data_IF_793066921290
#
_entry.id   IF_793066921290
#
_cell.length_a   1.000
_cell.length_b   1.000
_cell.length_c   1.000
_cell.angle_alpha   90.00
_cell.angle_beta   90.00
_cell.angle_gamma   90.00
#
_symmetry.space_group_name_H-M   'P 1'
#
loop_
_entity.id
_entity.type
_entity.pdbx_description
1 polymer ?
#
# COMPACT_ATOMS: atom_id res chain seq x y z
N UNK A 1 -31.16 -13.29 67.99
CA UNK A 1 -32.04 -13.94 68.80
C UNK A 1 -33.84 -14.37 67.47
N UNK A 2 -33.41 -15.70 67.16
CA UNK A 2 -34.63 -16.58 67.42
C UNK A 2 -35.08 -17.04 66.06
N UNK A 3 -34.75 -17.65 64.69
CA UNK A 3 -34.37 -19.27 64.83
C UNK A 3 -35.82 -19.62 64.73
N UNK A 4 -35.94 -20.76 63.54
CA UNK A 4 -36.78 -21.66 63.51
C UNK A 4 -37.03 -22.15 62.10
N UNK A 5 -35.89 -22.97 61.41
CA UNK A 5 -35.79 -24.41 61.56
C UNK A 5 -37.25 -25.42 60.50
N UNK A 6 -37.21 -25.70 59.42
CA UNK A 6 -36.38 -27.21 59.37
C UNK A 6 -37.18 -27.95 57.88
N UNK A 7 -36.53 -28.62 57.98
CA UNK A 7 -35.44 -29.83 57.79
C UNK A 7 -35.22 -30.96 56.52
N UNK A 8 -34.08 -30.85 55.84
CA UNK A 8 -34.09 -32.18 55.77
C UNK A 8 -34.22 -33.77 56.52
N UNK A 9 -33.65 -34.78 55.94
CA UNK A 9 -32.49 -35.36 55.53
C UNK A 9 -32.83 -36.83 55.18
N UNK A 10 -32.13 -37.56 54.02
CA UNK A 10 -30.56 -38.37 53.93
C UNK A 10 -30.48 -39.68 53.68
N UNK A 11 -29.71 -40.09 52.70
CA UNK A 11 -28.92 -41.38 52.08
C UNK A 11 -29.39 -42.35 52.32
N UNK A 12 -28.68 -43.19 51.45
CA UNK A 12 -28.49 -44.94 51.25
C UNK A 12 -28.42 -45.31 50.45
N UNK A 13 -27.80 -46.13 49.61
CA UNK A 13 -26.59 -47.50 49.59
C UNK A 13 -26.86 -48.74 49.40
N UNK A 14 -26.39 -49.50 48.41
CA UNK A 14 -26.01 -50.53 48.09
C UNK A 14 -27.13 -52.02 47.86
N UNK A 15 -26.53 -52.56 46.83
CA UNK A 15 -25.99 -53.92 46.92
C UNK A 15 -27.14 -55.21 45.81
N UNK A 16 -26.67 -56.16 44.40
CA UNK A 16 -27.07 -57.03 44.28
C UNK A 16 -28.29 -57.23 43.34
N UNK A 17 -27.55 -57.64 41.59
CA UNK A 17 -26.74 -58.45 41.85
C UNK A 17 -27.63 -59.74 41.05
N UNK A 18 -28.30 -59.45 39.94
CA UNK A 18 -28.00 -61.13 39.24
C UNK A 18 -27.89 -61.27 38.02
N UNK A 19 -27.82 -62.18 37.35
CA UNK A 19 -26.94 -62.71 35.83
C UNK A 19 -28.13 -62.41 34.46
N UNK A 20 -27.27 -62.77 33.18
CA UNK A 20 -27.74 -63.48 31.77
C UNK A 20 -29.01 -63.39 31.35
N UNK A 21 -28.46 -61.94 30.39
CA UNK A 21 -28.84 -62.94 28.77
C UNK A 21 -28.14 -61.70 27.39
N UNK A 22 -27.22 -62.67 26.81
CA UNK A 22 -27.05 -61.90 25.39
C UNK A 22 -27.87 -62.56 24.40
N UNK A 23 -27.59 -60.96 24.36
CA UNK A 23 -28.31 -60.50 22.56
C UNK A 23 -27.92 -59.37 21.68
N UNK A 24 -26.47 -59.35 21.02
CA UNK A 24 -26.35 -58.43 20.47
C UNK A 24 -27.02 -58.14 19.30
N UNK A 25 -27.12 -56.73 18.84
CA UNK A 25 -27.56 -56.52 17.34
C UNK A 25 -27.06 -54.99 17.44
N UNK A 26 -26.26 -54.70 16.34
CA UNK A 26 -25.74 -53.83 15.32
C UNK A 26 -26.28 -52.58 15.57
N UNK A 27 -25.54 -51.69 16.71
CA UNK A 27 -25.13 -49.99 16.94
C UNK A 27 -23.95 -49.50 16.29
N UNK A 28 -23.02 -50.33 16.38
CA UNK A 28 -21.48 -49.60 15.87
C UNK A 28 -21.04 -49.42 14.78
N UNK A 29 -22.06 -49.45 13.73
CA UNK A 29 -21.70 -49.79 12.13
C UNK A 29 -22.39 -48.45 11.60
N UNK A 30 -23.49 -47.62 12.43
CA UNK A 30 -24.11 -46.58 12.13
C UNK A 30 -23.68 -45.37 12.71
N UNK A 31 -22.71 -45.12 13.61
CA UNK A 31 -21.69 -44.21 14.48
C UNK A 31 -20.51 -43.86 13.10
N UNK A 32 -19.96 -44.92 12.87
CA UNK A 32 -18.56 -44.81 11.61
C UNK A 32 -19.03 -44.26 10.84
N UNK A 33 -20.07 -44.32 9.94
CA UNK A 33 -20.59 -44.16 8.87
C UNK A 33 -21.51 -42.40 8.85
N UNK A 34 -21.49 -41.99 9.88
CA UNK A 34 -21.73 -40.77 10.11
C UNK A 34 -20.69 -39.76 10.48
N UNK A 35 -19.56 -40.31 11.18
CA UNK A 35 -18.10 -39.94 11.43
C UNK A 35 -17.87 -39.67 9.87
N UNK A 36 -17.10 -40.70 9.15
CA UNK A 36 -16.83 -40.22 8.09
C UNK A 36 -17.99 -39.54 7.01
N UNK A 37 -19.34 -39.27 6.99
CA UNK A 37 -19.80 -38.34 6.47
C UNK A 37 -19.25 -37.19 6.71
N UNK A 38 -19.57 -36.63 7.77
CA UNK A 38 -19.45 -35.96 8.58
C UNK A 38 -17.90 -35.06 8.26
N UNK A 39 -16.99 -36.10 8.48
CA UNK A 39 -15.45 -35.54 7.36
C UNK A 39 -15.39 -35.32 6.36
N UNK A 40 -16.13 -36.12 5.77
CA UNK A 40 -15.78 -35.43 3.80
C UNK A 40 -16.63 -34.60 3.91
N UNK A 41 -18.16 -34.53 4.67
CA UNK A 41 -18.72 -33.04 4.17
C UNK A 41 -17.82 -31.98 5.08
N UNK A 42 -16.99 -32.10 6.07
CA UNK A 42 -16.03 -31.18 6.60
C UNK A 42 -14.82 -30.77 5.46
N UNK A 43 -14.83 -32.14 4.96
CA UNK A 43 -13.11 -31.88 3.29
C UNK A 43 -14.10 -31.27 2.21
N UNK A 44 -15.09 -31.65 1.66
CA UNK A 44 -15.84 -31.04 0.68
C UNK A 44 -16.47 -29.38 0.92
N UNK A 45 -16.59 -28.91 2.40
CA UNK A 45 -16.59 -27.52 2.48
C UNK A 45 -15.57 -26.94 2.85
N UNK A 46 -14.01 -27.54 3.11
CA UNK A 46 -12.79 -26.83 2.86
C UNK A 46 -12.77 -27.06 1.33
N UNK A 47 -13.31 -27.81 0.83
CA UNK A 47 -12.52 -27.55 -1.16
C UNK A 47 -13.56 -26.69 -1.46
N UNK A 48 -14.83 -25.94 -1.11
CA UNK A 48 -15.25 -24.36 -1.38
C UNK A 48 -15.05 -23.65 -0.56
N UNK A 49 -14.25 -23.62 1.03
CA UNK A 49 -13.91 -22.99 1.72
C UNK A 49 -12.57 -22.03 1.53
N UNK A 50 -12.28 -20.41 1.36
CA UNK A 50 -10.80 -19.86 1.63
C UNK A 50 -10.35 -20.66 2.82
N UNK A 51 -9.25 -21.43 2.28
CA UNK A 51 -8.29 -21.49 3.60
C UNK A 51 -7.52 -20.44 4.16
N UNK A 52 -7.55 -19.99 5.02
CA UNK A 52 -6.72 -18.62 5.67
C UNK A 52 -5.76 -18.67 6.57
N UNK A 53 -5.19 -20.24 6.79
CA UNK A 53 -4.84 -20.38 7.73
C UNK A 53 -2.81 -20.33 6.71
N UNK A 54 -2.29 -20.29 7.11
CA UNK A 54 -1.04 -19.81 6.71
C UNK A 54 -0.27 -21.35 6.59
N UNK A 55 0.44 -21.76 5.81
CA UNK A 55 1.33 -22.89 6.27
C UNK A 55 2.29 -22.44 6.97
N UNK A 56 2.95 -23.74 7.52
CA UNK A 56 4.23 -24.19 8.13
C UNK A 56 5.69 -23.15 7.22
N UNK A 57 5.57 -23.48 6.30
CA UNK A 57 6.78 -22.45 5.12
C UNK A 57 6.51 -20.92 5.50
N UNK A 58 5.15 -20.60 4.80
CA UNK A 58 4.81 -19.24 5.69
C UNK A 58 5.00 -18.81 7.04
N UNK A 59 4.48 -19.22 7.81
CA UNK A 59 4.51 -18.95 8.88
C UNK A 59 6.29 -19.04 9.37
N UNK A 60 7.26 -19.78 9.09
CA UNK A 60 8.72 -19.62 9.41
C UNK A 60 9.02 -18.63 8.50
N UNK A 61 8.61 -18.07 7.23
CA UNK A 61 8.99 -16.91 6.63
C UNK A 61 8.33 -15.61 7.52
N UNK A 62 7.41 -15.57 7.74
CA UNK A 62 6.64 -13.99 8.33
C UNK A 62 7.84 -14.50 10.06
N UNK A 63 8.39 -15.29 10.81
CA UNK A 63 9.52 -15.44 12.24
C UNK A 63 10.52 -14.83 11.54
N UNK A 64 10.84 -15.50 9.97
CA UNK A 64 12.20 -14.34 9.75
C UNK A 64 11.97 -13.10 9.39
N UNK A 65 10.85 -12.50 8.69
CA UNK A 65 10.37 -11.04 8.63
C UNK A 65 10.14 -10.37 9.94
N UNK A 66 10.16 -10.55 10.56
CA UNK A 66 9.86 -10.08 12.03
C UNK A 66 11.54 -9.79 13.16
N UNK A 67 12.21 -11.40 12.57
CA UNK A 67 13.43 -11.43 13.17
C UNK A 67 14.36 -10.12 12.52
N UNK A 68 14.29 -10.09 11.21
CA UNK A 68 15.31 -8.70 10.28
C UNK A 68 14.53 -7.00 10.71
N UNK A 69 13.40 -7.21 10.78
CA UNK A 69 12.27 -5.81 11.19
C UNK A 69 13.00 -5.33 12.56
N UNK A 70 13.28 -7.05 13.76
CA UNK A 70 13.34 -6.53 14.72
C UNK A 70 15.46 -5.92 15.46
N UNK A 71 15.88 -6.57 14.11
CA UNK A 71 17.22 -6.05 14.21
C UNK A 71 17.56 -5.35 13.44
N UNK A 72 16.71 -4.58 12.61
CA UNK A 72 17.16 -4.03 11.30
C UNK A 72 16.43 -2.38 11.65
N UNK A 73 14.83 -2.56 11.74
CA UNK A 73 13.96 -1.73 12.06
C UNK A 73 14.61 -0.66 13.39
N UNK A 74 15.34 0.16 13.48
CA UNK A 74 15.29 1.24 14.55
C UNK A 74 14.35 1.87 15.15
N UNK A 75 14.34 2.28 16.13
CA UNK A 75 13.17 3.06 16.93
C UNK A 75 13.65 4.62 16.49
N UNK A 76 14.35 4.87 15.63
CA UNK A 76 14.55 6.49 14.59
C UNK A 76 14.07 6.40 13.54
N UNK A 77 14.20 5.06 12.73
CA UNK A 77 13.53 4.27 11.86
C UNK A 77 12.02 4.73 11.77
N UNK A 78 11.27 4.26 12.99
CA UNK A 78 10.27 3.79 13.35
C UNK A 78 9.49 5.62 13.62
N UNK A 79 10.20 5.87 13.83
CA UNK A 79 9.91 7.36 14.78
C UNK A 79 9.96 8.25 13.60
N UNK A 80 10.86 8.67 12.78
CA UNK A 80 10.57 9.05 11.17
C UNK A 80 9.48 8.65 10.46
N UNK A 81 9.22 7.84 10.43
CA UNK A 81 8.20 7.27 9.63
C UNK A 81 6.67 7.31 10.16
N UNK A 82 6.77 7.85 11.54
CA UNK A 82 5.00 7.82 12.12
C UNK A 82 5.05 9.37 12.11
N UNK A 83 6.05 10.05 12.22
CA UNK A 83 6.07 11.39 11.50
C UNK A 83 6.34 12.15 9.82
N UNK A 84 6.26 11.19 9.15
CA UNK A 84 5.62 11.43 7.99
C UNK A 84 4.30 11.52 7.59
N UNK A 85 3.53 12.61 7.10
CA UNK A 85 2.26 12.89 6.54
C UNK A 85 1.60 12.15 5.69
N UNK A 86 2.70 12.30 4.81
CA UNK A 86 2.20 11.92 2.64
C UNK A 86 2.79 10.53 2.98
N UNK A 87 3.24 10.30 1.50
CA UNK A 87 3.85 9.61 0.79
C UNK A 87 5.37 9.80 0.48
N UNK A 88 5.64 10.89 0.53
CA UNK A 88 7.28 11.27 0.75
C UNK A 88 7.60 11.37 1.90
N UNK A 89 8.14 10.40 2.12
CA UNK A 89 9.43 10.42 4.04
C UNK A 89 10.30 10.68 3.32
N UNK A 90 10.96 11.31 4.64
CA UNK A 90 12.97 12.16 4.49
C UNK A 90 13.66 11.27 3.60
N UNK A 91 14.23 11.93 3.00
CA UNK A 91 15.43 11.08 1.88
C UNK A 91 16.38 9.99 2.74
N UNK A 92 17.05 10.76 3.25
CA UNK A 92 18.17 9.81 4.41
C UNK A 92 17.04 8.91 4.95
N UNK A 93 16.06 8.87 5.83
CA UNK A 93 15.58 8.00 6.07
C UNK A 93 15.45 7.02 5.15
N UNK A 94 14.82 7.37 3.95
CA UNK A 94 14.47 6.28 2.63
C UNK A 94 15.77 5.87 1.90
N UNK A 95 17.09 6.32 2.16
CA UNK A 95 18.11 5.93 1.59
C UNK A 95 18.44 4.78 2.80
N UNK A 96 18.51 5.09 3.47
CA UNK A 96 19.02 4.42 5.16
C UNK A 96 18.47 3.00 4.96
N UNK A 97 17.22 2.73 5.03
CA UNK A 97 16.12 2.17 5.14
C UNK A 97 16.49 0.88 3.43
N UNK A 98 16.63 1.60 2.75
CA UNK A 98 16.66 1.13 1.14
C UNK A 98 18.56 -0.12 1.48
N UNK A 99 19.51 0.29 2.30
CA UNK A 99 20.59 0.29 1.89
C UNK A 99 20.87 -0.97 3.09
N UNK A 100 19.78 -0.67 4.34
CA UNK A 100 19.80 -2.42 5.15
C UNK A 100 19.14 -3.27 3.95
N UNK A 101 17.66 -3.08 3.64
CA UNK A 101 16.94 -3.99 3.02
C UNK A 101 17.82 -4.53 1.96
N UNK A 102 18.58 -3.87 1.02
CA UNK A 102 19.46 -3.81 0.12
C UNK A 102 21.09 -5.06 0.34
N UNK A 103 21.15 -4.95 1.39
CA UNK A 103 22.12 -5.80 2.34
C UNK A 103 21.53 -6.94 2.24
N UNK A 104 20.32 -7.47 2.24
CA UNK A 104 19.70 -8.61 3.06
C UNK A 104 19.75 -9.40 1.31
N UNK A 105 19.22 -8.33 0.61
CA UNK A 105 18.85 -9.04 -0.86
C UNK A 105 17.35 -8.42 -0.98
N UNK A 106 16.19 -7.54 -0.07
CA UNK A 106 15.21 -7.49 0.37
C UNK A 106 14.55 -6.25 -0.62
N UNK A 107 15.95 -5.62 -1.20
CA UNK A 107 15.19 -4.14 -1.18
C UNK A 107 13.83 -4.32 -2.51
N UNK A 108 14.30 -5.24 -3.02
CA UNK A 108 12.86 -5.13 -4.16
C UNK A 108 12.44 -7.07 -4.15
N UNK A 109 11.76 -6.94 -2.91
CA UNK A 109 10.62 -8.21 -3.10
C UNK A 109 10.01 -9.15 -4.11
N UNK A 110 9.34 -7.80 -5.17
CA UNK A 110 8.73 -8.76 -6.04
C UNK A 110 9.44 -9.16 -7.43
N UNK A 111 10.99 -8.44 -7.11
CA UNK A 111 11.81 -8.62 -8.31
C UNK A 111 12.39 -10.37 -8.66
N UNK A 112 12.49 -11.07 -9.92
CA UNK A 112 12.72 -11.61 -10.24
C UNK A 112 14.49 -11.76 -9.23
N UNK A 113 14.85 -12.86 -9.24
CA UNK A 113 16.23 -12.78 -8.93
C UNK A 113 17.75 -12.83 -9.31
N UNK A 114 17.39 -13.15 -10.94
CA UNK A 114 17.97 -12.73 -11.89
C UNK A 114 18.19 -11.64 -12.24
N UNK A 115 17.44 -10.27 -11.49
CA UNK A 115 17.61 -9.05 -11.62
C UNK A 115 18.38 -8.51 -10.61
N UNK A 116 18.68 -9.12 -9.49
CA UNK A 116 18.91 -8.68 -8.19
C UNK A 116 18.25 -8.29 -7.10
N UNK A 117 16.67 -9.01 -7.36
CA UNK A 117 15.29 -8.96 -6.15
C UNK A 117 15.55 -10.14 -5.50
N UNK A 118 14.46 -9.95 -4.27
CA UNK A 118 14.27 -11.41 -3.61
C UNK A 118 13.89 -12.18 -3.61
N UNK A 119 12.89 -12.31 -4.98
CA UNK A 119 12.18 -13.59 -5.64
C UNK A 119 11.35 -14.28 -4.75
N UNK A 120 10.59 -13.48 -4.05
CA UNK A 120 9.41 -13.47 -3.06
C UNK A 120 7.93 -13.79 -4.07
N UNK A 121 7.50 -15.02 -3.78
CA UNK A 121 6.66 -15.35 -4.21
C UNK A 121 4.84 -14.67 -3.91
N UNK A 122 3.52 -14.41 -4.16
CA UNK A 122 2.18 -13.91 -3.69
C UNK A 122 2.73 -13.64 -2.57
N UNK A 123 2.80 -15.26 -1.61
CA UNK A 123 2.03 -14.83 -0.26
C UNK A 123 3.33 -14.52 0.85
N UNK A 124 4.41 -14.85 0.06
CA UNK A 124 5.83 -14.18 0.65
C UNK A 124 5.74 -12.53 0.82
N UNK A 125 5.47 -12.02 -0.30
CA UNK A 125 5.06 -10.62 -0.35
C UNK A 125 3.78 -9.95 0.23
N UNK A 126 2.96 -10.85 0.16
CA UNK A 126 2.05 -10.45 1.19
C UNK A 126 2.23 -10.32 2.74
N UNK A 127 3.35 -11.25 3.24
CA UNK A 127 3.51 -11.63 4.73
C UNK A 127 4.67 -10.31 4.61
N UNK A 128 5.41 -10.29 3.85
CA UNK A 128 6.18 -8.95 4.22
C UNK A 128 6.03 -7.45 4.69
N UNK A 129 5.02 -7.44 3.52
CA UNK A 129 4.35 -6.37 3.29
C UNK A 129 3.24 -5.83 4.67
N UNK A 130 2.39 -7.11 5.44
CA UNK A 130 1.97 -6.92 6.63
C UNK A 130 2.82 -6.61 7.79
N UNK A 131 3.63 -7.11 7.56
CA UNK A 131 5.19 -7.55 9.15
C UNK A 131 5.84 -5.94 9.20
N UNK A 132 5.85 -5.27 7.85
CA UNK A 132 6.44 -4.40 7.66
C UNK A 132 5.24 -3.08 8.09
N UNK A 133 4.39 -3.29 7.90
CA UNK A 133 3.16 -2.83 8.38
C UNK A 133 3.08 -2.34 9.84
N UNK A 134 2.68 -3.70 10.19
CA UNK A 134 2.69 -3.70 11.82
C UNK A 134 3.67 -3.35 12.38
N UNK A 135 5.07 -3.09 11.98
CA UNK A 135 6.23 -2.92 12.58
C UNK A 135 6.35 -1.31 12.52
N UNK A 136 5.40 -0.83 11.76
CA UNK A 136 5.92 0.80 11.34
C UNK A 136 7.04 1.60 10.52
N UNK A 137 7.40 0.02 9.67
CA UNK A 137 8.54 0.39 8.79
C UNK A 137 8.24 1.58 7.78
N UNK A 138 9.21 2.25 7.31
CA UNK A 138 9.53 3.35 6.64
C UNK A 138 8.66 2.60 5.23
N UNK A 139 7.36 3.82 4.99
CA UNK A 139 6.84 3.28 3.82
C UNK A 139 7.02 4.96 2.69
N UNK A 140 7.56 4.63 1.64
CA UNK A 140 8.16 5.72 0.68
C UNK A 140 7.86 5.22 -1.09
N UNK A 141 7.53 6.47 -1.32
CA UNK A 141 7.74 6.45 -3.05
C UNK A 141 8.92 6.25 -3.39
N UNK A 142 9.64 5.27 -3.58
CA UNK A 142 10.82 4.43 -4.53
C UNK A 142 10.34 4.05 -5.70
N UNK A 143 10.04 4.84 -6.64
CA UNK A 143 9.47 4.91 -7.93
C UNK A 143 10.64 4.00 -8.44
N UNK A 144 12.00 3.79 -8.46
CA UNK A 144 12.56 3.09 -9.12
C UNK A 144 12.23 2.00 -8.81
N UNK A 145 12.13 1.17 -7.46
CA UNK A 145 11.93 -0.12 -7.41
C UNK A 145 10.69 -1.00 -7.85
N UNK A 146 9.46 -0.01 -7.79
CA UNK A 146 8.08 -0.28 -8.01
C UNK A 146 7.59 -0.21 -8.97
N UNK A 147 8.11 0.84 -10.02
CA UNK A 147 8.01 1.16 -11.33
C UNK A 147 8.95 1.13 -12.33
N UNK A 148 9.83 1.65 -12.40
CA UNK A 148 10.85 1.76 -13.12
C UNK A 148 11.32 0.32 -13.82
N UNK A 149 11.98 -0.06 -12.61
CA UNK A 149 12.55 -1.49 -12.19
C UNK A 149 12.00 -2.41 -13.14
N UNK A 150 10.69 -2.56 -12.91
CA UNK A 150 9.70 -3.37 -13.63
C UNK A 150 9.10 -3.55 -14.92
N UNK A 151 9.17 -2.05 -15.29
CA UNK A 151 9.07 -1.62 -16.44
C UNK A 151 10.30 -2.05 -17.56
N UNK A 152 11.54 -1.53 -17.07
CA UNK A 152 12.60 -1.72 -17.91
C UNK A 152 12.91 -3.23 -18.13
N UNK A 153 12.89 -4.50 -16.88
CA UNK A 153 12.60 -5.65 -17.15
C UNK A 153 11.35 -5.99 -18.49
N UNK A 154 10.67 -5.23 -18.71
CA UNK A 154 9.67 -5.77 -19.53
C UNK A 154 9.78 -5.13 -20.84
N UNK A 155 10.26 -4.05 -20.75
CA UNK A 155 10.24 -3.02 -22.30
C UNK A 155 12.13 -2.22 -22.53
N UNK A 156 12.72 -2.37 -21.12
CA UNK A 156 14.02 -1.99 -22.08
C UNK A 156 14.79 -2.82 -22.15
N UNK A 157 15.68 -2.24 -22.79
CA UNK A 157 17.12 -2.95 -23.79
C UNK A 157 17.79 -3.63 -22.98
N UNK A 158 18.84 -4.06 -22.86
CA UNK A 158 19.74 -5.20 -22.47
C UNK A 158 20.22 -4.23 -21.59
N UNK A 159 21.23 -3.32 -22.33
CA UNK A 159 22.01 -2.05 -21.55
C UNK A 159 21.36 -1.41 -20.85
N UNK A 160 20.17 -1.17 -21.00
CA UNK A 160 18.97 0.00 -20.02
C UNK A 160 19.04 -0.76 -18.27
N UNK A 161 18.68 -2.28 -18.90
CA UNK A 161 18.69 -3.38 -18.15
C UNK A 161 20.39 -3.26 -17.05
N UNK A 162 21.10 -3.62 -17.28
CA UNK A 162 21.84 -3.39 -16.88
C UNK A 162 22.93 -2.42 -15.98
N UNK A 163 22.13 -1.29 -16.73
CA UNK A 163 22.50 0.36 -16.35
C UNK A 163 21.92 0.23 -14.89
N UNK A 164 20.48 0.01 -14.96
CA UNK A 164 19.62 0.80 -14.20
C UNK A 164 19.24 0.14 -12.81
N UNK A 165 19.15 -1.51 -13.55
CA UNK A 165 18.44 -2.16 -12.18
C UNK A 165 19.49 -2.08 -10.80
N UNK A 166 20.72 -2.63 -10.97
CA UNK A 166 21.91 -2.34 -9.74
C UNK A 166 21.74 -1.06 -9.11
N UNK A 167 21.61 0.33 -9.97
CA UNK A 167 21.35 1.36 -9.45
C UNK A 167 20.04 2.00 -8.50
N UNK A 168 19.12 1.33 -9.20
CA UNK A 168 18.00 1.60 -8.24
C UNK A 168 18.03 0.32 -7.17
N UNK A 169 18.52 -0.66 -7.15
CA UNK A 169 18.65 -1.91 -5.57
C UNK A 169 19.85 -0.73 -4.69
N UNK A 170 20.39 -0.40 -5.02
CA UNK A 170 21.78 0.16 -4.14
C UNK A 170 21.51 1.47 -3.71
N UNK A 171 20.00 2.18 -4.58
CA UNK A 171 19.99 4.03 -4.20
C UNK A 171 20.29 4.98 -4.58
N UNK A 172 21.11 4.44 -6.02
CA UNK A 172 22.16 5.95 -6.48
C UNK A 172 21.51 6.71 -7.02
N UNK A 173 20.29 5.85 -7.74
CA UNK A 173 19.34 6.63 -8.93
C UNK A 173 17.65 6.62 -8.12
N UNK A 174 17.64 8.08 -7.67
CA UNK A 174 16.19 7.93 -7.25
C UNK A 174 14.93 8.30 -7.94
N UNK A 175 14.11 8.03 -8.71
CA UNK A 175 13.28 8.60 -9.27
C UNK A 175 12.21 9.24 -9.63
N UNK A 176 11.68 10.05 -9.70
CA UNK A 176 10.36 11.09 -9.93
C UNK A 176 9.49 10.84 -11.62
N UNK A 177 8.28 10.50 -11.46
CA UNK A 177 7.55 10.90 -12.60
C UNK A 177 6.41 11.98 -13.22
N UNK A 178 7.28 12.28 -14.22
CA UNK A 178 7.27 13.24 -15.34
C UNK A 178 5.73 12.82 -16.13
N UNK A 179 4.76 12.67 -15.79
CA UNK A 179 3.35 12.66 -16.21
C UNK A 179 2.32 13.73 -16.69
N UNK A 180 1.83 14.09 -15.25
CA UNK A 180 0.48 14.76 -15.52
C UNK A 180 1.17 16.61 -15.99
N UNK A 181 0.78 16.91 -16.56
CA UNK A 181 0.96 18.36 -16.67
C UNK A 181 -0.39 19.37 -16.42
N UNK A 182 0.02 20.46 -15.69
CA UNK A 182 -1.34 21.75 -15.75
C UNK A 182 -2.66 21.43 -16.54
N UNK A 183 -2.68 21.39 -17.95
CA UNK A 183 -3.66 20.63 -18.93
C UNK A 183 -3.74 19.34 -18.88
N UNK A 184 -3.32 18.29 -17.79
CA UNK A 184 -3.13 17.08 -18.78
C UNK A 184 -3.11 16.22 -17.56
N UNK A 185 -4.25 15.30 -16.56
CA UNK A 185 -4.25 14.48 -15.80
C UNK A 185 -5.06 13.79 -15.87
N UNK A 186 -6.35 13.30 -15.80
CA UNK A 186 -6.98 12.65 -15.84
C UNK A 186 -7.06 11.95 -17.37
N UNK A 187 -6.81 13.12 -18.56
CA UNK A 187 -6.90 13.13 -19.79
C UNK A 187 -5.15 13.04 -19.83
N UNK A 188 -4.32 11.92 -19.56
CA UNK A 188 -2.85 12.04 -19.72
C UNK A 188 -2.75 11.76 -21.06
N UNK A 189 -3.35 11.73 -22.08
CA UNK A 189 -2.68 11.27 -23.55
C UNK A 189 -3.13 12.70 -23.95
N UNK A 190 -3.30 13.78 -23.46
CA UNK A 190 -3.54 15.22 -23.77
C UNK A 190 -2.27 16.02 -23.58
N UNK A 191 -0.86 15.20 -23.23
CA UNK A 191 -0.06 15.97 -23.14
C UNK A 191 0.97 16.48 -23.81
N UNK A 192 1.73 17.69 -23.62
CA UNK A 192 1.72 19.01 -24.33
C UNK A 192 3.48 18.84 -24.58
N UNK A 193 4.38 18.67 -23.26
CA UNK A 193 5.02 18.43 -23.18
C UNK A 193 6.05 17.43 -24.30
N UNK A 194 7.03 18.11 -24.82
CA UNK A 194 7.54 17.57 -26.46
C UNK A 194 9.00 17.44 -26.72
N UNK A 195 9.01 16.04 -27.11
CA UNK A 195 10.53 15.82 -27.67
C UNK A 195 10.71 16.06 -29.14
N UNK A 196 11.85 17.22 -29.33
CA UNK A 196 12.22 17.07 -30.74
C UNK A 196 13.39 16.34 -31.07
N UNK A 197 13.68 15.80 -32.22
CA UNK A 197 14.67 14.93 -32.61
C UNK A 197 15.86 15.70 -32.99
N UNK A 198 17.03 16.08 -32.66
CA UNK A 198 18.02 16.42 -32.75
C UNK A 198 19.02 15.65 -32.64
N UNK A 199 20.08 14.50 -33.79
CA UNK A 199 20.62 14.01 -33.89
C UNK A 199 20.57 12.82 -33.21
N UNK A 200 21.53 12.22 -32.61
CA UNK A 200 21.48 11.42 -31.47
C UNK A 200 20.11 11.09 -30.13
N UNK A 201 19.96 12.75 -29.66
CA UNK A 201 19.46 13.10 -28.81
C UNK A 201 17.97 13.90 -29.32
N UNK A 202 17.49 14.08 -27.83
CA UNK A 202 16.14 14.58 -27.79
C UNK A 202 16.51 16.24 -27.12
N UNK A 203 15.41 17.20 -28.29
CA UNK A 203 15.34 18.39 -27.30
C UNK A 203 13.80 18.72 -26.49
N UNK A 204 14.10 18.11 -25.07
CA UNK A 204 12.73 18.32 -24.63
C UNK A 204 12.36 19.90 -23.83
N UNK A 205 10.94 20.06 -23.86
CA UNK A 205 10.48 21.32 -23.97
C UNK A 205 9.11 21.11 -23.10
N UNK A 206 8.73 21.84 -22.26
CA UNK A 206 7.47 22.11 -21.75
C UNK A 206 7.53 21.96 -20.19
N UNK A 207 6.71 21.41 -19.44
CA UNK A 207 6.33 21.02 -17.87
C UNK A 207 5.62 19.91 -17.43
N UNK A 208 5.88 19.78 -16.15
CA UNK A 208 5.31 18.61 -15.50
C UNK A 208 4.93 19.47 -14.41
N UNK A 209 3.87 18.25 -13.84
CA UNK A 209 3.07 18.82 -12.56
C UNK A 209 2.42 17.94 -11.63
N UNK A 210 2.72 18.28 -10.38
CA UNK A 210 2.19 16.88 -9.30
C UNK A 210 3.44 16.01 -8.95
N UNK A 211 4.55 16.85 -9.63
CA UNK A 211 6.23 15.46 -9.75
C UNK A 211 6.60 15.11 -8.26
N UNK A 212 5.84 14.17 -7.54
CA UNK A 212 6.34 13.58 -6.08
C UNK A 212 7.93 13.48 -6.31
N UNK A 213 8.44 14.30 -5.04
CA UNK A 213 9.70 14.13 -4.54
C UNK A 213 11.07 14.42 -5.60
N UNK A 214 10.55 15.17 -6.52
CA UNK A 214 11.46 16.01 -7.47
C UNK A 214 12.75 16.50 -7.18
N UNK A 215 12.49 17.20 -6.07
CA UNK A 215 13.61 18.07 -5.55
C UNK A 215 14.55 16.95 -4.32
N UNK A 216 14.35 15.83 -4.27
CA UNK A 216 14.87 14.55 -3.47
C UNK A 216 15.27 13.62 -4.78
N UNK A 217 15.08 13.90 -5.95
CA UNK A 217 15.47 13.07 -7.24
C UNK A 217 16.78 13.14 -7.90
N UNK A 218 17.31 12.70 -8.59
CA UNK A 218 18.18 12.44 -9.59
C UNK A 218 18.23 12.04 -11.27
N UNK A 219 16.78 11.22 -11.13
CA UNK A 219 16.56 10.87 -12.07
C UNK A 219 14.67 11.31 -12.32
N UNK A 220 14.48 10.80 -13.85
CA UNK A 220 13.04 11.32 -14.29
C UNK A 220 12.77 10.52 -15.12
N UNK A 221 11.89 9.75 -14.97
CA UNK A 221 10.98 8.67 -16.28
C UNK A 221 9.45 9.90 -16.55
N UNK A 222 9.60 10.43 -17.95
CA UNK A 222 8.20 10.78 -18.16
C UNK A 222 8.35 10.45 -19.44
N UNK A 223 6.75 11.14 -19.49
CA UNK A 223 5.72 11.06 -20.77
C UNK A 223 6.38 12.19 -22.00
N UNK A 224 6.46 11.96 -23.36
CA UNK A 224 6.61 13.08 -23.82
C UNK A 224 6.17 13.20 -25.26
N UNK A 225 5.19 14.32 -26.04
CA UNK A 225 4.97 13.92 -27.55
C UNK A 225 6.31 14.20 -28.04
N UNK A 226 6.28 12.97 -28.84
CA UNK A 226 7.59 12.86 -30.06
C UNK A 226 6.84 13.19 -31.66
N UNK A 227 5.32 12.86 -31.58
CA UNK A 227 4.37 13.14 -33.09
C UNK A 227 3.49 13.89 -32.52
N UNK A 228 3.68 15.39 -32.46
CA UNK A 228 1.85 16.18 -32.55
C UNK A 228 0.76 15.98 -33.24
N UNK A 229 1.19 15.27 -34.62
CA UNK A 229 0.47 15.00 -36.15
C UNK A 229 -0.33 13.59 -36.17
N UNK A 230 0.37 12.44 -34.73
CA UNK A 230 -0.37 11.37 -34.47
C UNK A 230 -1.62 11.35 -35.26
N UNK A 231 -2.34 10.14 -35.91
CA UNK A 231 -4.03 10.42 -35.45
C UNK A 231 -4.48 9.99 -34.13
N UNK A 232 -4.20 9.51 -33.48
CA UNK A 232 -4.36 9.11 -32.39
C UNK A 232 -3.41 9.92 -30.94
N UNK A 233 -4.39 10.56 -30.34
CA UNK A 233 -3.19 11.76 -29.77
C UNK A 233 -1.89 10.24 -28.69
N UNK A 234 -2.49 9.30 -28.39
CA UNK A 234 -1.75 7.83 -27.35
C UNK A 234 -0.61 7.73 -28.46
N UNK A 235 -0.84 7.75 -29.96
CA UNK A 235 0.48 6.98 -30.72
C UNK A 235 1.40 7.82 -31.06
N UNK A 236 1.13 9.20 -30.33
CA UNK A 236 2.41 10.44 -30.47
C UNK A 236 3.64 10.57 -29.40
N UNK A 237 3.50 9.38 -28.54
CA UNK A 237 3.68 9.92 -27.19
C UNK A 237 4.87 8.73 -26.78
N UNK A 238 6.67 9.16 -26.41
CA UNK A 238 7.54 8.22 -26.29
C UNK A 238 7.45 8.27 -24.59
N UNK A 239 8.28 7.31 -23.96
CA UNK A 239 8.55 7.31 -22.51
C UNK A 239 10.37 7.10 -22.39
N UNK A 240 10.66 8.24 -21.64
CA UNK A 240 11.81 8.69 -21.71
C UNK A 240 12.55 8.59 -20.46
N UNK A 241 13.60 8.22 -20.57
CA UNK A 241 14.39 8.28 -19.11
C UNK A 241 15.43 9.80 -18.91
N UNK A 242 15.40 10.71 -17.93
CA UNK A 242 16.28 11.49 -17.97
C UNK A 242 17.51 11.25 -17.12
N UNK A 243 18.67 10.85 -17.15
CA UNK A 243 19.49 10.79 -16.65
C UNK A 243 20.38 11.43 -15.69
N UNK A 244 20.45 12.99 -16.47
CA UNK A 244 21.00 14.11 -15.39
C UNK A 244 19.92 15.14 -15.23
N UNK A 245 18.68 14.70 -13.77
CA UNK A 245 17.64 15.59 -13.67
C UNK A 245 18.17 16.94 -12.77
N UNK A 246 19.66 17.31 -12.83
CA UNK A 246 19.80 18.88 -12.74
C UNK A 246 20.87 19.12 -13.49
N UNK A 247 20.51 18.52 -14.79
CA UNK A 247 20.80 19.35 -16.21
C UNK A 247 20.46 20.71 -16.31
N UNK A 248 21.16 21.34 -16.91
CA UNK A 248 20.94 22.72 -17.25
C UNK A 248 19.66 23.08 -18.05
N UNK A 249 18.66 23.61 -18.08
CA UNK A 249 16.88 23.62 -18.22
C UNK A 249 15.78 23.12 -17.97
N UNK A 250 16.46 22.11 -16.61
CA UNK A 250 15.56 21.57 -15.37
C UNK A 250 15.62 22.72 -14.56
N UNK A 251 14.11 23.07 -14.24
CA UNK A 251 14.02 23.73 -13.29
C UNK A 251 12.65 23.47 -12.57
N UNK A 252 12.67 22.99 -11.13
CA UNK A 252 12.03 22.16 -10.12
C UNK A 252 11.39 23.37 -8.93
N UNK A 253 10.03 23.17 -9.42
CA UNK A 253 9.04 24.85 -8.44
C UNK A 253 8.37 23.94 -7.12
N UNK A 254 8.94 24.69 -5.87
CA UNK A 254 7.82 23.68 -4.88
C UNK A 254 6.47 23.62 -5.32
N UNK A 255 5.52 23.26 -4.72
CA UNK A 255 3.91 22.91 -4.57
C UNK A 255 4.21 22.53 -3.23
N UNK A 256 3.43 23.70 -2.31
CA UNK A 256 3.54 23.66 -0.50
C UNK A 256 2.03 22.88 -0.60
N UNK A 257 1.92 21.66 -0.24
CA UNK A 257 0.73 21.72 0.15
C UNK A 257 -0.80 21.50 1.16
N UNK A 258 -1.45 21.30 1.30
CA UNK A 258 -2.20 21.81 2.03
C UNK A 258 -2.01 21.76 3.77
N UNK A 259 -1.01 20.47 3.80
CA UNK A 259 -0.65 20.00 4.94
C UNK A 259 0.71 20.93 5.74
N UNK A 260 1.08 21.44 4.74
CA UNK A 260 2.48 22.73 4.76
C UNK A 260 3.49 21.45 4.67
N UNK A 261 3.36 20.59 3.96
CA UNK A 261 4.38 20.16 3.34
C UNK A 261 5.00 20.28 1.99
N UNK A 262 6.46 19.79 2.16
CA UNK A 262 6.79 20.40 0.55
C UNK A 262 6.67 18.46 -0.31
N UNK A 263 5.89 18.18 -0.50
CA UNK A 263 5.76 16.66 -1.49
C UNK A 263 5.82 16.80 -2.97
N UNK A 264 4.69 17.71 -3.34
CA UNK A 264 5.09 17.31 -4.89
C UNK A 264 5.84 19.20 -5.52
N UNK A 265 5.87 18.42 -6.73
CA UNK A 265 6.73 19.99 -7.44
C UNK A 265 5.71 20.05 -8.55
N UNK A 266 6.35 21.42 -9.19
CA UNK A 266 6.13 21.54 -10.70
C UNK A 266 7.88 21.75 -11.51
N UNK A 267 7.50 20.61 -12.71
CA UNK A 267 9.16 20.88 -12.68
C UNK A 267 8.87 21.21 -14.74
N UNK A 268 9.95 22.22 -15.09
CA UNK A 268 9.83 22.80 -16.31
C UNK A 268 11.20 22.44 -17.29
N UNK A 269 11.01 22.53 -18.30
CA UNK A 269 12.07 21.76 -19.20
C UNK A 269 12.11 22.69 -20.54
N UNK A 270 13.67 23.47 -20.52
CA UNK A 270 13.67 24.52 -21.71
C UNK A 270 15.35 24.46 -22.32
N UNK A 271 14.98 23.60 -23.05
CA UNK A 271 15.80 23.07 -24.22
C UNK A 271 16.65 21.97 -23.58
N UNK A 272 16.16 21.06 -22.85
CA UNK A 272 16.87 19.62 -21.90
C UNK A 272 17.10 18.84 -23.07
N UNK A 273 18.79 18.32 -23.13
CA UNK A 273 18.93 17.40 -24.04
C UNK A 273 19.05 16.01 -23.33
N UNK A 274 18.30 15.03 -24.10
CA UNK A 274 18.53 13.48 -23.36
C UNK A 274 18.46 12.66 -24.61
N UNK A 275 20.00 11.76 -24.66
CA UNK A 275 20.06 10.68 -25.20
C UNK A 275 18.81 9.68 -25.86
N UNK A 276 18.75 9.54 -27.21
CA UNK A 276 17.77 8.84 -27.62
C UNK A 276 17.99 7.54 -27.14
N UNK A 277 18.99 6.91 -26.62
CA UNK A 277 19.15 5.68 -26.23
C UNK A 277 18.56 6.01 -24.49
N UNK A 278 17.74 7.12 -24.24
CA UNK A 278 17.42 6.82 -22.47
C UNK A 278 15.91 6.66 -22.98
N UNK A 279 15.35 6.17 -24.36
CA UNK A 279 14.08 5.64 -24.68
C UNK A 279 13.40 4.41 -24.39
N UNK A 280 12.65 4.01 -23.64
CA UNK A 280 11.95 2.88 -23.13
C UNK A 280 11.14 2.76 -24.10
N UNK A 281 11.37 1.39 -24.77
CA UNK A 281 10.40 0.84 -26.57
C UNK A 281 10.80 1.88 -27.51
N UNK A 282 10.05 1.73 -28.39
CA UNK A 282 10.16 2.27 -29.88
C UNK A 282 9.59 3.61 -29.50
N UNK A 283 10.13 4.41 -30.49
CA UNK A 283 9.50 6.14 -30.97
C UNK A 283 8.02 5.61 -30.39
N UNK A 284 6.94 7.06 -30.23
CA UNK A 284 5.49 7.17 -30.54
C UNK A 284 4.94 5.92 -29.48
N UNK A 285 5.36 5.27 -28.89
CA UNK A 285 4.91 3.10 -28.48
C UNK A 285 5.40 3.54 -26.75
N UNK A 286 5.26 5.18 -26.25
CA UNK A 286 5.77 5.65 -25.04
C UNK A 286 3.83 5.14 -24.24
N UNK A 287 2.56 5.34 -24.97
CA UNK A 287 1.57 4.92 -24.30
C UNK A 287 1.50 3.41 -23.72
N UNK A 288 2.10 2.38 -24.47
CA UNK A 288 2.03 0.51 -24.10
C UNK A 288 2.93 0.30 -23.42
N UNK A 289 4.17 1.01 -22.93
CA UNK A 289 5.03 1.64 -21.65
C UNK A 289 4.11 1.49 -20.78
N UNK A 290 3.93 3.10 -20.40
CA UNK A 290 3.30 3.65 -19.59
C UNK A 290 2.20 2.83 -19.22
N UNK A 291 1.24 2.10 -19.98
CA UNK A 291 0.34 1.04 -19.59
C UNK A 291 0.89 0.14 -18.53
N UNK A 292 1.48 -0.54 -19.19
CA UNK A 292 2.22 -1.59 -18.02
C UNK A 292 2.99 -1.06 -17.02
N UNK A 293 3.27 0.21 -17.03
CA UNK A 293 4.15 1.01 -15.44
C UNK A 293 3.12 0.99 -14.98
N UNK A 294 2.11 1.56 -15.27
CA UNK A 294 0.66 1.59 -14.07
C UNK A 294 -0.04 0.32 -13.82
N UNK A 295 0.39 -0.56 -14.04
CA UNK A 295 -0.25 -2.05 -13.24
C UNK A 295 0.61 -2.15 -12.16
N UNK A 296 1.92 -1.84 -12.44
CA UNK A 296 2.59 -1.85 -11.07
C UNK A 296 2.07 -0.52 -9.90
N UNK A 297 2.17 0.36 -10.62
CA UNK A 297 1.57 1.55 -9.77
C UNK A 297 0.20 1.32 -9.10
N UNK A 298 -1.24 0.11 -9.79
CA UNK A 298 -1.91 -0.24 -9.17
C UNK A 298 -1.79 -1.24 -8.02
N UNK A 299 -0.54 -2.21 -8.32
CA UNK A 299 -0.54 -3.83 -7.77
C UNK A 299 0.22 -3.82 -6.85
N UNK A 300 -0.45 -4.35 -5.95
CA UNK A 300 0.59 -5.08 -4.38
C UNK A 300 1.65 -3.91 -3.67
N UNK A 301 0.49 -3.06 -3.36
CA UNK A 301 0.43 -3.28 -1.61
C UNK A 301 -1.17 -3.55 -1.03
N UNK A 302 -0.36 -4.19 0.10
CA UNK A 302 -0.98 -4.41 1.42
C UNK A 302 -2.20 -3.83 1.64
N UNK A 303 -3.14 -3.21 1.17
CA UNK A 303 -3.85 -1.93 1.30
C UNK A 303 -4.50 -2.60 3.17
N UNK A 304 -5.11 -3.86 3.06
CA UNK A 304 -5.71 -4.21 4.14
C UNK A 304 -4.77 -4.36 5.48
N UNK A 305 -3.71 -4.51 5.33
CA UNK A 305 -3.05 -4.57 6.45
C UNK A 305 -2.29 -3.20 6.99
N UNK A 306 -2.74 -2.19 6.06
CA UNK A 306 -2.33 -1.10 6.19
C UNK A 306 -3.44 -0.01 6.56
N UNK A 307 -4.61 -0.25 6.12
CA UNK A 307 -6.17 0.24 6.66
C UNK A 307 -6.10 -0.52 8.85
N UNK A 308 -5.85 -1.54 8.66
CA UNK A 308 -6.17 -2.65 9.88
C UNK A 308 -5.17 -1.42 10.94
N UNK A 309 -3.52 -1.48 10.76
CA UNK A 309 -2.68 -0.80 11.70
C UNK A 309 -3.26 0.72 11.68
N UNK A 310 -3.40 1.30 10.60
CA UNK A 310 -4.34 3.13 10.96
C UNK A 310 -5.57 2.92 11.89
N UNK A 311 -6.30 2.15 11.67
CA UNK A 311 -7.36 1.35 12.64
C UNK A 311 -7.00 1.34 13.77
N UNK A 312 -6.82 0.35 14.34
CA UNK A 312 -5.48 0.10 15.55
C UNK A 312 -4.93 1.82 16.03
N UNK A 313 -4.44 2.09 15.27
CA UNK A 313 -3.86 3.35 16.09
C UNK A 313 -4.84 4.40 16.24
N UNK A 314 -6.18 4.40 15.63
CA UNK A 314 -7.05 5.23 15.88
C UNK A 314 -7.85 4.85 17.11
N UNK A 315 -8.18 3.53 17.08
CA UNK A 315 -8.45 2.93 18.62
C UNK A 315 -7.41 3.18 19.81
N UNK A 316 -6.18 3.60 20.03
CA UNK A 316 -5.18 3.85 20.61
C UNK A 316 -5.92 4.99 21.20
N UNK A 317 -5.98 6.34 20.08
CA UNK A 317 -6.09 7.56 20.26
C UNK A 317 -7.74 7.79 21.07
N UNK A 318 -8.48 6.98 20.58
CA UNK A 318 -10.23 7.12 21.06
C UNK A 318 -10.24 5.63 22.46
N UNK A 319 -9.42 5.61 22.74
CA UNK A 319 -9.04 5.06 24.32
C UNK A 319 -8.49 5.80 25.51
N UNK A 320 -8.00 7.19 24.28
CA UNK A 320 -6.82 8.25 25.17
C UNK A 320 -7.43 9.50 25.37
N UNK A 321 -8.35 9.66 24.41
CA UNK A 321 -9.58 10.43 24.27
C UNK A 321 -10.42 10.69 25.14
N UNK A 322 -11.14 11.54 25.56
CA UNK A 322 -12.54 11.70 26.23
C UNK A 322 -13.63 11.93 25.64
N UNK A 323 -14.56 11.63 25.46
CA UNK A 323 -16.09 12.33 25.21
C UNK A 323 -16.21 13.48 25.48
N UNK A 324 -17.12 14.47 25.17
CA UNK A 324 -18.17 15.49 25.75
C UNK A 324 -18.45 15.07 27.24
N UNK A 325 -19.06 13.88 27.63
CA UNK A 325 -19.91 12.87 28.77
C UNK A 325 -18.51 13.06 30.03
N UNK A 326 -17.45 12.85 29.84
CA UNK A 326 -15.97 12.61 30.70
C UNK A 326 -15.55 11.05 30.35
N UNK A 327 -16.37 10.09 29.50
CA UNK A 327 -15.92 8.93 29.36
C UNK A 327 -14.97 8.59 28.36
N UNK A 328 -14.22 7.80 28.02
CA UNK A 328 -13.26 7.29 27.25
C UNK A 328 -14.24 7.34 25.96
N UNK A 329 -13.65 7.74 24.83
CA UNK A 329 -14.15 8.13 23.38
C UNK A 329 -14.53 6.93 22.66
N UNK A 330 -13.77 6.04 23.05
CA UNK A 330 -13.86 4.26 22.79
C UNK A 330 -15.44 4.05 23.19
N UNK A 331 -16.13 4.40 24.57
CA UNK A 331 -17.17 4.11 24.90
C UNK A 331 -18.05 4.82 24.75
N UNK A 332 -18.11 5.93 24.13
CA UNK A 332 -19.06 6.72 23.40
C UNK A 332 -19.68 5.74 22.38
N UNK A 333 -21.53 5.65 22.08
CA UNK A 333 -21.67 4.91 21.86
C UNK A 333 -21.79 5.34 19.88
N UNK A 334 -22.14 7.04 20.11
CA UNK A 334 -21.89 7.53 18.45
C UNK A 334 -20.33 7.34 17.93
N UNK A 335 -19.42 7.21 18.74
CA UNK A 335 -17.83 7.28 18.35
C UNK A 335 -17.88 5.72 17.78
N UNK A 336 -18.17 5.05 18.96
CA UNK A 336 -18.01 3.47 18.51
C UNK A 336 -18.72 2.67 17.58
N UNK A 337 -19.99 3.30 17.15
CA UNK A 337 -20.72 3.03 16.01
C UNK A 337 -20.25 3.23 14.86
N UNK A 338 -19.48 4.11 14.08
CA UNK A 338 -18.80 4.95 13.40
C UNK A 338 -17.52 4.00 12.93
N UNK A 339 -16.53 4.00 14.07
CA UNK A 339 -15.75 3.33 14.26
C UNK A 339 -15.82 1.87 13.87
N UNK A 340 -16.69 0.92 14.41
CA UNK A 340 -17.50 -0.26 14.07
C UNK A 340 -17.73 -0.56 12.69
N UNK A 341 -18.28 0.47 12.25
CA UNK A 341 -18.63 0.45 10.70
C UNK A 341 -17.52 0.51 9.91
N UNK A 342 -16.76 1.27 10.43
CA UNK A 342 -15.24 1.43 8.96
C UNK A 342 -14.70 0.28 9.67
N UNK A 343 -14.42 -0.52 10.68
CA UNK A 343 -13.60 -2.18 10.77
C UNK A 343 -14.27 -2.86 9.74
N UNK A 344 -15.80 -2.90 9.87
CA UNK A 344 -16.31 -3.73 9.00
C UNK A 344 -15.90 -3.45 7.27
N UNK A 345 -15.64 -2.20 7.08
CA UNK A 345 -15.06 -1.87 5.59
C UNK A 345 -13.26 -2.11 5.73
N UNK A 346 -12.41 -2.07 6.67
CA UNK A 346 -11.82 -2.78 6.54
C UNK A 346 -11.62 -4.48 6.47
N UNK A 347 -12.28 -4.80 7.15
CA UNK A 347 -12.62 -6.26 6.76
C UNK A 347 -12.56 -6.77 5.57
N UNK A 348 -13.51 -5.73 4.47
CA UNK A 348 -14.10 -6.16 3.27
C UNK A 348 -13.22 -5.65 2.34
N UNK A 349 -12.04 -4.85 2.94
CA UNK A 349 -10.95 -4.99 2.27
C UNK A 349 -9.67 -6.10 2.25
N UNK A 350 -9.65 -6.33 3.13
CA UNK A 350 -8.70 -7.50 3.34
C UNK A 350 -9.06 -8.31 2.63
N UNK A 351 -10.41 -9.14 3.60
CA UNK A 351 -10.99 -10.40 2.47
C UNK A 351 -10.88 -10.29 0.86
N UNK A 352 -11.53 -9.06 0.14
CA UNK A 352 -11.08 -8.75 -0.88
C UNK A 352 -9.26 -8.80 -1.41
N UNK A 353 -8.83 -8.30 -0.73
CA UNK A 353 -7.21 -8.77 -0.90
C UNK A 353 -6.71 -10.10 -0.66
N UNK A 354 -7.21 -10.66 -0.16
CA UNK A 354 -7.40 -12.31 -0.04
C UNK A 354 -7.44 -12.87 -1.00
N UNK A 355 -8.67 -12.73 -1.43
CA UNK A 355 -8.99 -13.37 -2.57
C UNK A 355 -8.47 -13.11 -4.18
N UNK A 356 -7.92 -11.63 -3.92
CA UNK A 356 -7.20 -11.20 -5.17
C UNK A 356 -5.76 -12.32 -5.61
N UNK A 357 -5.09 -11.83 -4.17
CA UNK A 357 -3.86 -12.66 -3.93
C UNK A 357 -4.05 -14.45 -4.20
N UNK A 358 -5.37 -14.86 -3.72
CA UNK A 358 -5.27 -15.93 -4.41
C UNK A 358 -5.31 -16.48 -5.75
N UNK A 359 -6.17 -15.87 -6.30
CA UNK A 359 -6.16 -15.50 -7.90
C UNK A 359 -5.21 -15.53 -8.79
N UNK A 360 -3.95 -14.47 -8.18
CA UNK A 360 -2.49 -14.20 -8.46
C UNK A 360 -1.58 -15.25 -8.30
N UNK A 361 -1.53 -16.03 -7.10
CA UNK A 361 -1.27 -17.27 -7.19
C UNK A 361 -1.44 -18.20 -7.77
N UNK A 362 -2.50 -18.40 -8.52
CA UNK A 362 -3.15 -19.03 -9.05
C UNK A 362 -2.72 -19.17 -10.62
N UNK A 363 -2.08 -17.61 -11.08
CA UNK A 363 -1.58 -17.43 -12.37
C UNK A 363 -2.51 -16.90 -13.05
N UNK A 364 -4.40 -16.45 -12.47
CA UNK A 364 -5.04 -15.63 -12.95
C UNK A 364 -4.42 -14.36 -12.76
N UNK A 365 -5.23 -13.29 -13.97
CA UNK A 365 -4.65 -11.72 -13.65
C UNK A 365 -5.98 -11.14 -12.78
N UNK A 366 -5.76 -10.16 -12.11
CA UNK A 366 -6.50 -9.47 -11.12
C UNK A 366 -7.44 -8.89 -11.59
N UNK A 367 -7.24 -7.78 -13.10
CA UNK A 367 -8.25 -7.07 -13.95
C UNK A 367 -8.35 -5.90 -13.10
N UNK A 368 -9.90 -5.79 -12.95
CA UNK A 368 -10.43 -4.83 -12.09
C UNK A 368 -10.86 -4.88 -10.72
N UNK A 369 -10.22 -5.96 -10.19
CA UNK A 369 -10.14 -6.15 -8.90
C UNK A 369 -9.09 -5.04 -8.35
N UNK A 370 -7.82 -4.59 -8.80
CA UNK A 370 -7.12 -3.78 -8.41
C UNK A 370 -7.88 -2.24 -8.39
N UNK A 371 -8.60 -2.30 -9.40
CA UNK A 371 -9.31 -0.41 -9.27
C UNK A 371 -10.23 -0.73 -8.34
N UNK A 372 -10.78 -2.03 -7.76
CA UNK A 372 -11.81 -2.17 -6.83
C UNK A 372 -10.85 -1.92 -5.30
N UNK A 373 -9.66 -2.34 -5.51
CA UNK A 373 -9.14 -1.87 -4.20
C UNK A 373 -8.91 -0.99 -4.21
N UNK A 374 -8.24 -0.10 -5.12
CA UNK A 374 -7.79 1.28 -4.63
C UNK A 374 -8.77 2.31 -4.35
N UNK A 375 -9.97 1.97 -5.19
CA UNK A 375 -10.81 3.23 -4.87
C UNK A 375 -11.44 2.40 -3.05
N UNK A 376 -11.72 1.55 -3.11
CA UNK A 376 -12.15 1.03 -1.31
C UNK A 376 -11.14 1.67 -0.14
N UNK A 377 -10.27 1.12 -0.55
CA UNK A 377 -8.87 1.40 0.16
C UNK A 377 -8.89 2.82 0.29
N UNK A 378 -8.82 3.86 -0.66
CA UNK A 378 -8.64 5.45 -0.43
C UNK A 378 -9.71 6.12 0.31
N UNK A 379 -11.10 5.20 0.22
CA UNK A 379 -12.25 5.64 0.57
C UNK A 379 -12.23 5.47 2.42
N UNK A 380 -11.67 4.21 2.49
CA UNK A 380 -11.87 3.77 3.81
C UNK A 380 -11.40 4.34 4.22
N UNK A 381 -9.53 4.72 3.71
CA UNK A 381 -8.13 5.25 4.85
C UNK A 381 -8.96 6.80 4.65
N UNK A 382 -9.69 7.50 3.98
CA UNK A 382 -10.04 8.93 4.69
C UNK A 382 -11.35 8.52 5.71
N UNK A 383 -12.02 7.79 5.36
CA UNK A 383 -13.11 7.80 6.84
C UNK A 383 -12.24 7.43 8.50
N UNK A 384 -10.78 6.19 7.95
CA UNK A 384 -9.78 6.64 9.15
C UNK A 384 -9.38 7.98 9.51
N UNK A 385 -9.30 8.40 8.54
CA UNK A 385 -8.28 9.74 9.07
C UNK A 385 -9.63 10.96 9.42
N UNK A 386 -10.90 10.88 8.55
CA UNK A 386 -11.62 12.10 9.80
C UNK A 386 -12.14 11.50 11.43
N UNK A 387 -12.36 10.06 11.37
CA UNK A 387 -12.52 10.22 12.48
C UNK A 387 -11.13 9.85 13.82
N UNK A 388 -10.45 10.23 13.09
CA UNK A 388 -9.03 10.61 13.73
C UNK A 388 -9.07 12.17 14.35
N UNK A 389 -9.87 12.91 12.96
CA UNK A 389 -10.13 14.39 13.37
C UNK A 389 -10.96 14.86 13.99
N UNK A 390 -12.14 14.06 14.23
CA UNK A 390 -13.06 13.99 15.30
C UNK A 390 -12.89 13.48 16.73
N UNK A 391 -11.53 12.47 16.61
CA UNK A 391 -11.31 11.71 17.87
C UNK A 391 -10.45 13.51 18.42
N UNK A 392 -9.69 13.57 18.43
CA UNK A 392 -8.64 14.98 18.72
C UNK A 392 -9.68 16.06 19.02
N UNK A 393 -10.80 15.81 18.38
CA UNK A 393 -11.38 17.54 18.82
C UNK A 393 -10.70 18.93 18.67
N UNK A 394 -10.49 19.44 19.73
CA UNK A 394 -10.19 21.06 19.26
C UNK A 394 -8.15 21.35 19.14
N UNK A 395 -7.88 19.75 19.58
CA UNK A 395 -6.34 19.54 18.97
C UNK A 395 -6.09 19.46 17.66
N UNK A 396 -7.24 19.65 16.77
CA UNK A 396 -6.99 19.87 15.84
C UNK A 396 -6.96 21.26 15.18
N UNK A 397 -6.39 22.07 15.82
CA UNK A 397 -6.15 23.41 15.69
C UNK A 397 -5.18 24.04 15.63
N UNK A 398 -3.97 23.42 16.43
CA UNK A 398 -2.77 23.75 16.30
C UNK A 398 -1.80 23.18 15.40
N UNK A 399 -1.49 23.80 14.76
CA UNK A 399 -0.25 23.76 13.47
C UNK A 399 1.33 24.24 13.80
N UNK A 400 1.89 23.07 14.41
CA UNK A 400 3.32 23.24 14.74
C UNK A 400 4.13 22.40 13.65
N UNK A 401 4.37 23.00 12.93
CA UNK A 401 4.88 22.14 11.52
C UNK A 401 6.87 21.39 11.99
N UNK A 402 6.89 22.70 12.70
CA UNK A 402 8.43 21.71 12.94
C UNK A 402 8.53 20.61 13.97
N UNK A 403 7.38 20.57 14.91
CA UNK A 403 7.27 19.91 16.26
C UNK A 403 7.58 18.56 14.96
N UNK A 404 6.79 18.27 13.58
CA UNK A 404 6.49 17.32 13.19
C UNK A 404 7.84 16.88 12.50
N UNK A 405 9.32 17.60 12.49
CA UNK A 405 10.38 16.62 12.25
C UNK A 405 10.86 16.29 13.05
N UNK A 406 11.63 14.89 12.88
CA UNK A 406 12.51 14.58 13.95
C UNK A 406 13.54 14.93 14.21
N UNK A 407 13.90 15.19 15.77
CA UNK A 407 15.00 15.49 16.24
C UNK A 407 15.15 17.50 16.81
N UNK A 408 13.77 17.68 16.29
CA UNK A 408 13.55 19.22 16.21
C UNK A 408 13.27 19.39 17.30
N UNK A 409 13.39 20.23 18.53
CA UNK A 409 13.85 20.43 19.86
C UNK A 409 12.50 21.68 20.27
N UNK A 410 11.32 21.44 19.47
CA UNK A 410 10.02 22.19 19.60
C UNK A 410 9.36 21.05 20.01
N UNK A 411 8.50 21.51 20.64
CA UNK A 411 7.17 20.44 21.75
C UNK A 411 5.81 20.59 20.65
N UNK A 412 5.18 19.63 20.70
CA UNK A 412 3.87 19.61 20.44
C UNK A 412 2.70 20.69 20.90
N UNK A 413 2.01 21.09 20.54
CA UNK A 413 0.96 21.76 21.25
C UNK A 413 -0.30 20.55 21.69
N UNK A 414 -0.53 19.82 22.77
CA UNK A 414 -0.91 19.16 23.17
C UNK A 414 -0.52 17.68 23.62
N UNK A 415 -1.37 16.66 23.38
CA UNK A 415 -0.59 15.47 23.40
C UNK A 415 -0.23 14.84 22.16
N UNK A 416 1.18 13.84 22.21
CA UNK A 416 1.88 13.68 20.86
C UNK A 416 1.51 12.67 20.14
N UNK A 417 0.16 12.38 20.58
CA UNK A 417 -0.26 11.17 19.46
C UNK A 417 -1.37 12.25 18.16
N UNK A 418 -1.99 13.39 18.67
CA UNK A 418 -2.32 14.87 17.89
C UNK A 418 -1.77 14.88 17.00
N UNK A 419 -0.60 15.28 16.74
CA UNK A 419 0.29 16.26 15.91
C UNK A 419 -0.05 15.47 14.73
N UNK A 420 0.09 14.41 14.58
CA UNK A 420 0.07 13.81 12.60
C UNK A 420 -1.20 13.69 12.36
N UNK A 421 -2.20 14.04 13.04
CA UNK A 421 -3.48 13.46 12.51
C UNK A 421 -4.02 14.60 11.90
N UNK A 422 -4.38 15.41 11.90
CA UNK A 422 -4.87 16.83 11.12
C UNK A 422 -3.59 16.78 9.71
N UNK A 423 -2.52 16.65 9.49
CA UNK A 423 -1.93 16.40 8.41
C UNK A 423 -1.59 15.31 7.74
N UNK A 424 -2.35 14.01 8.36
CA UNK A 424 -2.59 12.86 7.26
C UNK A 424 -4.11 13.13 6.75
N UNK A 425 -4.74 13.61 7.85
CA UNK A 425 -6.02 13.91 6.94
C UNK A 425 -6.31 14.93 5.84
N UNK A 426 -5.43 15.57 5.96
CA UNK A 426 -5.14 16.73 4.51
C UNK A 426 -4.86 16.25 3.36
N UNK A 427 -3.35 15.10 3.82
CA UNK A 427 -3.09 14.72 2.79
C UNK A 427 -3.99 13.57 1.81
N UNK A 428 -4.27 12.68 2.73
CA UNK A 428 -5.34 11.91 2.48
C UNK A 428 -6.36 12.14 1.51
N UNK A 429 -6.37 13.52 1.68
CA UNK A 429 -7.67 13.79 0.60
C UNK A 429 -7.01 13.60 -1.41
N UNK A 430 -5.99 13.58 -1.09
CA UNK A 430 -5.28 13.76 -2.45
C UNK A 430 -5.52 11.97 -2.86
N UNK A 431 -6.13 11.02 -2.16
CA UNK A 431 -5.78 9.27 -2.33
C UNK A 431 -6.85 9.28 -3.30
N UNK A 432 -8.18 9.91 -3.40
CA UNK A 432 -9.30 9.82 -4.50
C UNK A 432 -9.21 10.78 -5.71
N UNK A 433 -7.67 11.22 -6.10
CA UNK A 433 -7.59 11.56 -6.87
C UNK A 433 -6.20 11.14 -7.55
N UNK A 434 -5.40 11.26 -6.94
CA UNK A 434 -3.94 10.81 -7.53
C UNK A 434 -4.03 9.15 -7.77
N UNK A 435 -3.21 8.79 -8.84
CA UNK A 435 -3.07 7.16 -9.43
C UNK A 435 -4.35 7.18 -10.22
N UNK A 436 -4.93 8.19 -10.89
CA UNK A 436 -6.42 7.91 -11.44
C UNK A 436 -7.43 8.38 -10.55
N UNK A 437 -8.87 9.06 -10.58
CA UNK A 437 -9.01 9.52 -9.97
C UNK A 437 -10.71 8.19 -9.37
N UNK A 438 -11.04 8.29 -8.67
CA UNK A 438 -12.09 7.47 -8.33
C UNK A 438 -13.28 7.20 -9.62
N UNK A 439 -13.70 8.48 -10.00
CA UNK A 439 -14.55 8.45 -11.43
C UNK A 439 -13.73 7.45 -12.77
N UNK A 440 -12.17 7.73 -12.64
CA UNK A 440 -11.75 6.89 -13.67
C UNK A 440 -11.60 6.05 -13.40
N UNK A 441 -11.07 5.53 -11.64
CA UNK A 441 -11.18 4.08 -11.92
C UNK A 441 -12.80 3.65 -12.05
N UNK A 442 -14.03 3.79 -11.59
CA UNK A 442 -15.58 3.59 -11.67
C UNK A 442 -15.66 3.74 -13.53
N UNK A 443 -15.02 3.92 -14.15
CA UNK A 443 -15.54 4.13 -15.23
C UNK A 443 -14.47 2.95 -16.23
N UNK A 444 -13.48 2.59 -15.61
CA UNK A 444 -12.41 1.56 -16.13
C UNK A 444 -13.44 0.01 -15.30
N UNK A 445 -13.99 0.29 -14.27
CA UNK A 445 -14.82 -1.13 -13.34
C UNK A 445 -16.20 -1.24 -14.59
N UNK A 446 -16.57 -0.28 -14.85
CA UNK A 446 -17.84 -0.68 -15.80
C UNK A 446 -17.38 -0.86 -16.96
N UNK A 447 -16.64 -0.69 -17.23
CA UNK A 447 -15.96 -1.30 -19.03
C UNK A 447 -15.34 -2.86 -18.62
N UNK A 448 -14.86 -2.79 -17.73
CA UNK A 448 -14.24 -4.39 -17.48
C UNK A 448 -15.16 -5.49 -17.21
N UNK A 449 -15.77 -4.95 -15.78
CA UNK A 449 -16.91 -5.92 -15.32
C UNK A 449 -18.52 -6.06 -15.75
N UNK A 450 -18.98 -4.47 -16.20
CA UNK A 450 -20.50 -4.33 -16.72
C UNK A 450 -20.75 -4.38 -18.25
N UNK A 451 -18.97 -4.53 -18.90
CA UNK A 451 -19.07 -3.83 -20.45
C UNK A 451 -19.80 -2.70 -21.06
N UNK A 452 -19.70 -1.62 -19.96
CA UNK A 452 -20.96 -0.55 -20.44
C UNK A 452 -19.30 0.64 -21.22
#
# INVERSE_FOLDING_TARGET
>A
MEDASRGAPVRGCASGGDKLSVTGSDNDLNLGRNKNRDIRKQQELREDGMDLAMRPEDVAFRDEVRAFLAENLTDELKAHARLTPGILADQDLRVEWLKRLNKRGWAAPSWPKQYGGAGFNVMQRFIWASECAAAGAPQGSNMGLSMVGPTLMGHGTDEQKAHYLPRILNGEDWWCQGYSEPGSGSDLASLQCRADSDGDDYIINGTKLWTTGAHQSNKMFCLVRTDPNAAKKQEGISFILIDDFHAKGIKVDPIITLAGDHEVNQVFFDDVRVPKKNRVGAENNGWTVAKYLLEFERGGAAHGANLRNALNKLRVVAGTEHSGTGTKLIDDPNFRRKLDETEVEVTAVEFTEHRIMSQLSNGQNPGAAASIIKLRGADTNQKITELGVEAIAYYVQPDVIEARTWGANVPPVGPDHTLMVMPKYLNTRAQTIFGGSNEVQRNIMAKAVLGL
#
